data_IF_344635767254
#
_entry.id   IF_344635767254
#
_cell.length_a   1.000
_cell.length_b   1.000
_cell.length_c   1.000
_cell.angle_alpha   90.00
_cell.angle_beta   90.00
_cell.angle_gamma   90.00
#
_symmetry.space_group_name_H-M   'P 1'
#
loop_
_entity.id
_entity.type
_entity.pdbx_description
1 polymer ?
#
# COMPACT_ATOMS: atom_id res chain seq x y z
N UNK A 1 10.90 -39.31 -25.77
CA UNK A 1 11.54 -38.49 -23.97
C UNK A 1 10.89 -37.10 -23.93
N UNK A 2 9.61 -37.39 -22.87
CA UNK A 2 8.85 -36.11 -22.76
C UNK A 2 9.58 -35.94 -21.79
N UNK A 3 10.03 -34.40 -21.78
CA UNK A 3 11.15 -33.81 -20.47
C UNK A 3 9.48 -33.34 -19.95
N UNK A 4 9.48 -33.64 -18.94
CA UNK A 4 8.85 -32.82 -17.74
C UNK A 4 9.30 -31.08 -17.45
N UNK A 5 8.06 -30.58 -17.94
CA UNK A 5 8.39 -29.37 -17.74
C UNK A 5 8.68 -28.81 -16.40
N UNK A 6 10.49 -28.22 -16.76
CA UNK A 6 10.86 -27.41 -15.48
C UNK A 6 9.69 -26.49 -15.09
N UNK A 7 9.67 -26.69 -13.44
CA UNK A 7 9.20 -25.71 -12.57
C UNK A 7 9.95 -24.30 -12.67
N UNK A 8 9.09 -23.17 -13.24
CA UNK A 8 9.94 -22.56 -13.59
C UNK A 8 9.02 -21.06 -12.28
N UNK A 9 10.01 -20.79 -11.57
CA UNK A 9 9.77 -20.03 -10.60
C UNK A 9 10.03 -18.35 -11.49
N UNK A 10 8.69 -17.49 -11.61
CA UNK A 10 8.78 -16.12 -11.75
C UNK A 10 8.44 -15.24 -10.92
N UNK A 11 9.16 -14.10 -10.50
CA UNK A 11 8.90 -13.54 -9.35
C UNK A 11 8.93 -11.83 -10.11
N UNK A 12 7.55 -11.22 -9.27
CA UNK A 12 7.73 -10.07 -10.03
C UNK A 12 7.58 -8.94 -8.58
N UNK A 13 8.12 -8.29 -8.38
CA UNK A 13 7.88 -7.05 -6.82
C UNK A 13 7.82 -5.89 -7.47
N UNK A 14 7.39 -5.25 -6.94
CA UNK A 14 6.65 -3.93 -7.16
C UNK A 14 7.05 -2.71 -5.70
N UNK A 15 7.46 -2.40 -6.17
CA UNK A 15 7.94 -1.07 -5.18
C UNK A 15 7.21 0.85 -5.58
N UNK A 16 6.29 1.45 -4.84
CA UNK A 16 5.76 2.06 -5.17
C UNK A 16 5.35 3.32 -3.98
N UNK A 17 5.99 4.52 -4.11
CA UNK A 17 5.68 5.38 -3.06
C UNK A 17 4.61 5.62 -3.37
N UNK A 18 4.12 6.24 -2.10
CA UNK A 18 3.14 7.46 -1.69
C UNK A 18 2.77 8.18 -0.82
N UNK A 19 1.78 9.26 -1.00
CA UNK A 19 1.34 9.93 0.27
C UNK A 19 -0.15 9.44 0.56
N UNK A 20 -0.37 9.56 1.80
CA UNK A 20 -1.89 9.27 2.07
C UNK A 20 -2.20 10.06 3.30
N UNK A 21 -2.70 11.43 2.84
CA UNK A 21 -3.81 12.15 3.07
C UNK A 21 -4.67 11.64 3.39
N UNK A 22 -5.25 11.94 5.24
CA UNK A 22 -6.00 11.62 5.93
C UNK A 22 -6.95 12.42 6.48
N UNK A 23 -8.31 12.29 6.69
CA UNK A 23 -9.53 12.59 7.22
C UNK A 23 -9.73 12.03 8.38
N UNK A 24 -10.00 12.14 9.43
CA UNK A 24 -10.20 11.33 10.71
C UNK A 24 -11.42 11.86 11.98
N UNK A 25 -12.50 11.23 12.12
CA UNK A 25 -13.28 11.64 12.99
C UNK A 25 -13.26 10.74 14.29
N UNK A 26 -12.99 11.73 15.26
CA UNK A 26 -12.81 10.81 16.78
C UNK A 26 -13.86 11.52 17.51
N UNK A 27 -14.09 10.32 18.25
CA UNK A 27 -15.40 9.70 18.95
C UNK A 27 -14.70 9.37 20.86
N UNK A 28 -15.00 9.90 21.75
CA UNK A 28 -14.02 9.78 22.87
C UNK A 28 -15.44 9.34 23.94
N UNK A 29 -14.68 7.65 23.52
CA UNK A 29 -15.49 6.94 24.49
C UNK A 29 -15.55 7.42 25.55
N UNK A 30 -14.35 7.82 26.50
CA UNK A 30 -13.86 8.12 28.04
C UNK A 30 -12.85 9.23 27.85
N UNK A 31 -12.57 9.15 28.95
CA UNK A 31 -11.61 10.90 29.07
C UNK A 31 -10.23 10.99 28.37
N UNK A 32 -9.90 9.75 28.31
CA UNK A 32 -8.83 9.25 27.81
C UNK A 32 -8.31 8.16 26.72
N UNK A 33 -9.24 7.81 25.97
CA UNK A 33 -9.74 6.50 25.22
C UNK A 33 -10.68 7.48 24.21
N UNK A 34 -10.16 7.03 22.63
CA UNK A 34 -11.24 7.68 21.65
C UNK A 34 -11.43 6.23 20.40
N UNK A 35 -12.31 6.41 19.75
CA UNK A 35 -12.49 5.86 18.30
C UNK A 35 -12.26 6.47 17.46
N UNK A 36 -11.87 6.15 16.46
CA UNK A 36 -12.03 6.90 15.13
C UNK A 36 -12.34 6.41 14.17
N UNK A 37 -12.99 7.22 13.15
CA UNK A 37 -13.68 6.73 11.92
C UNK A 37 -13.08 7.32 10.42
N UNK A 38 -12.57 7.03 9.62
CA UNK A 38 -11.90 7.93 8.44
C UNK A 38 -12.07 7.65 6.94
N UNK A 39 -11.51 8.20 6.31
CA UNK A 39 -10.34 7.52 4.83
C UNK A 39 -9.61 8.24 4.57
N UNK A 40 -8.45 7.51 3.87
CA UNK A 40 -7.60 8.31 3.57
C UNK A 40 -7.19 8.34 1.89
N UNK A 41 -6.35 8.85 1.48
CA UNK A 41 -6.13 8.64 -0.68
C UNK A 41 -4.79 8.33 -0.50
N UNK A 42 -4.31 6.36 -0.68
CA UNK A 42 -3.16 6.65 -1.17
C UNK A 42 -2.85 7.13 -2.47
N UNK A 43 -1.55 8.12 -2.83
CA UNK A 43 -1.70 8.69 -4.03
C UNK A 43 0.03 8.80 -3.97
N UNK A 44 -0.11 7.84 -5.39
CA UNK A 44 1.58 7.26 -5.96
C UNK A 44 1.92 8.66 -6.11
N UNK A 45 3.50 8.44 -5.92
CA UNK A 45 4.53 9.84 -6.53
C UNK A 45 5.65 9.08 -6.74
N UNK A 46 6.60 9.93 -7.48
CA UNK A 46 7.85 9.41 -7.57
C UNK A 46 7.83 8.39 -8.66
N UNK A 47 9.13 7.46 -9.20
CA UNK A 47 9.39 6.74 -9.64
C UNK A 47 8.74 5.54 -9.49
N UNK A 48 8.63 4.40 -10.40
CA UNK A 48 8.41 3.23 -10.38
C UNK A 48 8.98 2.11 -10.52
N UNK A 49 9.02 1.52 -9.61
CA UNK A 49 10.24 0.14 -9.13
C UNK A 49 9.98 -0.84 -9.38
N UNK A 50 9.32 -1.80 -11.05
CA UNK A 50 9.25 -2.98 -11.22
C UNK A 50 10.39 -3.81 -11.19
N UNK A 51 10.80 -4.80 -10.52
CA UNK A 51 11.49 -5.78 -10.40
C UNK A 51 10.94 -7.09 -11.26
N UNK A 52 11.33 -7.95 -12.23
CA UNK A 52 11.16 -9.01 -12.69
C UNK A 52 12.28 -10.18 -12.85
N UNK A 53 11.84 -10.72 -12.27
CA UNK A 53 13.21 -11.80 -12.19
C UNK A 53 12.59 -13.12 -12.27
N UNK A 54 13.28 -14.57 -13.77
CA UNK A 54 12.95 -15.72 -13.22
C UNK A 54 14.21 -16.67 -12.53
N UNK A 55 13.99 -17.38 -12.46
CA UNK A 55 15.15 -18.34 -12.20
C UNK A 55 15.85 -19.63 -13.26
N UNK A 56 15.70 -18.84 -14.85
CA UNK A 56 16.05 -19.57 -15.67
C UNK A 56 17.60 -18.89 -15.95
N UNK A 57 18.43 -20.25 -16.27
CA UNK A 57 19.74 -19.62 -16.44
C UNK A 57 19.79 -20.00 -18.05
N UNK A 58 20.75 -18.70 -18.37
CA UNK A 58 21.23 -18.17 -20.17
C UNK A 58 20.92 -16.77 -20.44
N UNK A 59 21.42 -16.75 -21.06
CA UNK A 59 21.17 -15.36 -22.03
C UNK A 59 20.18 -14.69 -22.75
N UNK A 60 19.56 -15.72 -23.13
CA UNK A 60 18.39 -15.69 -24.26
C UNK A 60 16.74 -15.33 -23.17
N UNK A 61 16.99 -15.82 -21.43
CA UNK A 61 16.23 -15.96 -20.61
C UNK A 61 16.04 -14.31 -20.33
N UNK A 62 17.55 -13.88 -19.94
CA UNK A 62 18.18 -12.71 -19.52
C UNK A 62 17.32 -11.37 -20.28
N UNK A 63 17.42 -11.67 -21.79
CA UNK A 63 17.37 -10.39 -22.34
C UNK A 63 15.11 -10.64 -22.66
N UNK A 64 15.06 -12.38 -22.12
CA UNK A 64 13.75 -11.67 -22.08
C UNK A 64 13.10 -11.48 -20.77
N UNK A 65 13.27 -11.56 -19.50
CA UNK A 65 13.28 -10.96 -18.57
C UNK A 65 13.24 -10.01 -18.45
N UNK A 66 14.34 -8.82 -18.80
CA UNK A 66 14.23 -7.67 -19.02
C UNK A 66 13.21 -6.93 -20.26
N UNK A 67 13.16 -7.24 -21.14
CA UNK A 67 12.25 -7.22 -22.21
C UNK A 67 10.49 -7.23 -21.48
N UNK A 68 10.34 -8.43 -20.79
CA UNK A 68 9.48 -8.12 -19.64
C UNK A 68 8.91 -7.70 -18.86
N UNK A 69 10.09 -7.47 -17.85
CA UNK A 69 10.33 -5.87 -16.82
C UNK A 69 9.90 -4.48 -17.66
N UNK A 70 10.60 -4.30 -18.63
CA UNK A 70 10.16 -2.73 -19.42
C UNK A 70 8.73 -3.05 -20.06
N UNK A 71 7.93 -3.81 -20.38
CA UNK A 71 6.65 -4.05 -20.68
C UNK A 71 5.54 -4.09 -19.27
N UNK A 72 5.83 -4.65 -18.20
CA UNK A 72 5.75 -4.15 -17.08
C UNK A 72 5.21 -3.33 -17.07
N UNK A 73 6.38 -2.14 -16.62
CA UNK A 73 6.54 -1.03 -16.22
C UNK A 73 5.89 0.05 -17.21
N UNK A 74 5.97 -0.43 -18.15
CA UNK A 74 4.88 1.07 -19.03
C UNK A 74 3.31 0.49 -19.28
N UNK A 75 3.00 -0.90 -18.94
CA UNK A 75 1.81 -1.47 -18.72
C UNK A 75 1.18 -1.24 -17.80
N UNK A 76 1.74 -1.11 -16.02
CA UNK A 76 1.32 -1.20 -15.00
C UNK A 76 1.34 -0.11 -14.56
N UNK A 77 0.49 1.19 -14.38
CA UNK A 77 0.35 2.15 -13.54
C UNK A 77 -0.40 2.08 -11.68
N UNK A 78 0.29 2.76 -10.98
CA UNK A 78 -0.43 2.96 -9.83
C UNK A 78 -1.71 4.54 -10.31
N UNK A 79 -2.63 3.63 -9.24
CA UNK A 79 -3.84 4.48 -8.96
C UNK A 79 -3.73 5.21 -7.63
N UNK A 80 -4.22 5.79 -7.39
CA UNK A 80 -5.25 6.55 -6.10
C UNK A 80 -5.70 5.24 -5.81
N UNK A 81 -5.67 4.94 -4.34
CA UNK A 81 -6.36 3.69 -3.33
C UNK A 81 -7.10 4.82 -2.49
N UNK A 82 -8.75 4.44 -2.44
CA UNK A 82 -9.28 4.59 -1.21
C UNK A 82 -9.27 4.79 0.35
N UNK A 83 -9.04 4.34 1.38
CA UNK A 83 -8.77 3.69 1.93
C UNK A 83 -9.78 4.08 3.15
N UNK A 84 -11.13 3.46 4.01
CA UNK A 84 -11.57 3.69 4.61
C UNK A 84 -10.78 3.43 6.47
N UNK A 85 -10.47 3.81 7.13
CA UNK A 85 -9.73 3.78 8.19
C UNK A 85 -10.66 3.78 9.48
N UNK A 86 -10.33 2.62 10.22
CA UNK A 86 -10.42 2.46 12.11
C UNK A 86 -9.59 2.98 12.73
N UNK A 87 -9.77 3.53 13.63
CA UNK A 87 -8.72 3.85 14.89
C UNK A 87 -8.91 3.66 15.93
N UNK A 88 -8.54 3.14 16.97
CA UNK A 88 -8.60 3.06 18.29
C UNK A 88 -7.43 3.46 18.89
N UNK A 89 -7.73 4.69 20.19
CA UNK A 89 -6.49 4.80 20.86
C UNK A 89 -6.48 5.51 21.72
N UNK A 90 -5.33 5.66 23.11
CA UNK A 90 -5.38 6.70 24.09
C UNK A 90 -4.37 7.92 23.90
N UNK A 91 -5.28 9.25 24.67
CA UNK A 91 -4.60 10.10 24.76
C UNK A 91 -4.23 10.33 26.30
N UNK A 92 -2.94 11.38 27.11
CA UNK A 92 -2.82 11.67 28.04
C UNK A 92 -2.96 13.13 27.52
N UNK A 93 -3.83 13.54 27.95
CA UNK A 93 -4.01 15.21 27.95
C UNK A 93 -2.88 16.25 28.40
N UNK A 94 -2.84 15.08 29.82
CA UNK A 94 -2.11 16.33 30.74
C UNK A 94 -0.96 16.53 30.30
N UNK A 95 -0.25 15.14 29.79
CA UNK A 95 0.88 15.05 28.92
C UNK A 95 1.38 15.24 27.35
N UNK A 96 0.43 15.59 26.78
CA UNK A 96 0.37 15.19 25.22
C UNK A 96 0.50 14.32 24.69
N UNK A 97 0.60 13.15 25.23
CA UNK A 97 1.06 11.57 24.57
C UNK A 97 -0.22 11.26 23.77
N UNK A 98 0.06 10.70 22.69
CA UNK A 98 -0.85 10.09 21.93
C UNK A 98 -0.55 8.12 21.55
N UNK A 99 -1.08 6.89 21.99
CA UNK A 99 -0.76 6.32 21.57
C UNK A 99 -2.28 5.62 20.35
N UNK A 100 -2.13 5.02 19.23
CA UNK A 100 -3.08 4.28 19.19
C UNK A 100 -2.89 3.42 17.74
N UNK A 101 -3.84 2.78 17.28
CA UNK A 101 -3.96 1.72 16.28
C UNK A 101 -4.85 1.68 15.26
N UNK A 102 -4.32 1.42 14.17
CA UNK A 102 -5.53 1.94 13.04
C UNK A 102 -5.07 0.72 11.98
N UNK A 103 -6.14 0.54 11.49
CA UNK A 103 -6.37 -1.01 10.14
C UNK A 103 -7.40 0.25 9.33
N UNK A 104 -6.69 0.10 7.97
CA UNK A 104 -7.23 0.28 6.90
C UNK A 104 -7.69 -0.83 5.53
N UNK A 105 -9.17 -0.54 4.99
CA UNK A 105 -8.89 -1.57 3.90
C UNK A 105 -9.11 -0.82 2.74
N UNK A 106 -8.58 -0.71 1.52
CA UNK A 106 -8.65 -0.12 0.26
C UNK A 106 -10.37 -1.04 -0.26
N UNK A 107 -11.16 -0.01 -0.83
CA UNK A 107 -11.94 -0.82 -1.85
C UNK A 107 -11.08 -0.89 -3.22
N UNK A 108 -10.97 -0.01 -3.35
CA UNK A 108 -10.14 -0.27 -5.09
C UNK A 108 -8.83 -0.42 -5.51
N UNK A 109 -8.74 -1.11 -6.43
CA UNK A 109 -7.59 -2.00 -6.61
C UNK A 109 -6.22 -0.31 -7.08
N UNK A 110 -5.62 0.00 -6.28
CA UNK A 110 -4.35 0.47 -6.13
C UNK A 110 -3.63 -0.01 -7.65
N UNK A 111 -3.39 -1.00 -8.36
CA UNK A 111 -2.62 -0.99 -9.66
C UNK A 111 -3.66 -1.49 -11.09
N UNK A 112 -3.39 -0.64 -12.07
CA UNK A 112 -4.05 -0.89 -13.23
C UNK A 112 -3.02 -1.25 -14.37
N UNK A 113 -3.67 -2.61 -14.47
CA UNK A 113 -2.73 -2.95 -16.50
C UNK A 113 -3.38 -2.79 -17.47
N UNK A 114 -2.69 -1.69 -18.09
CA UNK A 114 -3.48 -1.65 -19.53
C UNK A 114 -3.50 -2.65 -20.84
N UNK A 115 -2.69 -3.70 -20.16
CA UNK A 115 -2.59 -4.84 -21.29
C UNK A 115 -3.41 -6.17 -20.61
N UNK A 116 -4.05 -6.79 -21.38
CA UNK A 116 -4.51 -8.37 -20.69
C UNK A 116 -3.37 -9.51 -21.13
N UNK A 117 -2.20 -9.18 -21.35
CA UNK A 117 -1.56 -10.38 -22.09
C UNK A 117 -0.97 -11.05 -20.98
N UNK A 118 -1.18 -10.43 -19.81
CA UNK A 118 -0.28 -11.33 -18.59
C UNK A 118 -1.84 -12.33 -17.31
N UNK A 119 -2.80 -11.76 -17.58
CA UNK A 119 -3.77 -12.55 -16.76
C UNK A 119 -4.03 -11.90 -15.24
N UNK A 120 -2.86 -10.99 -15.17
CA UNK A 120 -3.10 -9.77 -13.74
C UNK A 120 -4.30 -9.00 -13.23
N UNK A 121 -5.22 -9.16 -14.45
CA UNK A 121 -6.69 -8.15 -14.70
C UNK A 121 -7.79 -8.88 -13.57
N UNK A 122 -7.55 -9.96 -13.45
CA UNK A 122 -8.57 -10.71 -12.64
C UNK A 122 -8.08 -11.16 -11.07
N UNK A 123 -7.01 -9.96 -10.64
CA UNK A 123 -6.59 -10.04 -9.24
C UNK A 123 -6.93 -8.65 -8.95
N UNK A 124 -7.78 -8.98 -7.97
CA UNK A 124 -8.02 -7.37 -7.12
C UNK A 124 -6.66 -7.26 -6.18
N UNK A 125 -6.09 -5.94 -5.62
CA UNK A 125 -5.19 -5.55 -5.88
C UNK A 125 -5.45 -4.63 -4.10
N UNK A 126 -6.70 -4.78 -3.55
CA UNK A 126 -6.82 -3.97 -2.26
C UNK A 126 -5.38 -3.54 -1.55
N UNK A 127 -5.28 -2.25 -1.09
CA UNK A 127 -4.11 -2.37 -0.23
C UNK A 127 -5.00 -2.50 1.38
N UNK A 128 -4.33 -3.00 2.27
CA UNK A 128 -4.92 -3.04 3.50
C UNK A 128 -3.84 -2.24 4.29
N UNK A 129 -3.90 -1.74 5.49
CA UNK A 129 -2.86 -1.02 6.12
C UNK A 129 -3.65 -1.22 7.57
N UNK A 130 -2.02 -1.67 8.21
CA UNK A 130 -1.96 -1.74 9.93
C UNK A 130 -1.16 -0.72 10.09
N UNK A 131 -1.16 0.07 11.07
CA UNK A 131 -0.56 1.48 11.96
C UNK A 131 -0.45 1.24 13.31
N UNK A 132 0.54 1.79 13.88
CA UNK A 132 0.57 2.06 15.30
C UNK A 132 1.45 3.81 15.03
N UNK A 133 0.58 4.16 15.91
CA UNK A 133 0.87 5.64 16.21
C UNK A 133 1.07 5.92 17.23
N UNK A 134 2.17 6.50 17.46
CA UNK A 134 2.82 6.94 19.17
C UNK A 134 2.90 8.72 18.84
N UNK A 135 2.59 9.72 18.98
CA UNK A 135 2.31 11.30 19.25
C UNK A 135 2.28 12.20 20.19
N UNK A 136 3.11 13.07 19.74
CA UNK A 136 2.79 13.90 21.25
C UNK A 136 1.74 15.22 20.43
N UNK A 137 0.72 15.59 20.90
CA UNK A 137 -0.03 16.92 20.50
C UNK A 137 0.77 18.19 21.75
N UNK A 138 1.03 18.83 20.47
CA UNK A 138 1.20 20.15 21.44
C UNK A 138 0.36 21.46 21.71
N UNK A 139 0.19 22.07 22.79
CA UNK A 139 -1.35 22.39 22.45
C UNK A 139 -0.82 24.04 22.25
N UNK A 140 -1.21 24.24 21.11
CA UNK A 140 -1.16 25.34 20.59
C UNK A 140 -2.11 26.43 20.64
N UNK A 141 -2.21 26.69 21.64
CA UNK A 141 -2.76 28.14 22.55
C UNK A 141 -3.64 27.40 23.81
N UNK A 142 -3.85 28.59 24.83
CA UNK A 142 -4.96 28.68 25.68
C UNK A 142 -6.05 28.83 25.36
N UNK A 143 -6.94 27.93 24.74
CA UNK A 143 -8.61 27.99 25.02
C UNK A 143 -8.86 29.56 25.96
N UNK A 144 -9.24 30.33 25.54
CA UNK A 144 -9.77 31.55 26.43
C UNK A 144 -11.41 30.89 26.80
#
# INVERSE_FOLDING_TARGET
EYKKPENVTETTRFHYYFIAPQVLFRFYAFPKFYMGAGISAAIPFGSRNIDFTNDRVGEVYRQQAERTQDHLRESVKARVAFIPTIKIGYVDIKNGLEAGMEYGFGFNDMLRTSANDYGYQERTNNLQTVSLTIGYSLPLGKAK
#
